data_IF_442339729964
#
_entry.id   IF_442339729964
#
_cell.length_a   1.000
_cell.length_b   1.000
_cell.length_c   1.000
_cell.angle_alpha   90.00
_cell.angle_beta   90.00
_cell.angle_gamma   90.00
#
_symmetry.space_group_name_H-M   'P 1'
#
loop_
_entity.id
_entity.type
_entity.pdbx_description
1 polymer ?
#
# COMPACT_ATOMS: atom_id res chain seq x y z
N UNK A 1 -25.65 -14.70 -3.26
CA UNK A 1 -24.79 -13.75 -3.92
C UNK A 1 -25.76 -12.59 -3.84
N UNK A 2 -25.71 -12.03 -3.26
CA UNK A 2 -26.37 -10.06 -3.28
C UNK A 2 -26.01 -9.72 -4.71
N UNK A 3 -27.12 -8.61 -5.86
CA UNK A 3 -26.85 -8.21 -7.14
C UNK A 3 -25.31 -7.67 -6.27
N UNK A 4 -24.54 -7.35 -7.51
CA UNK A 4 -23.57 -6.00 -7.65
C UNK A 4 -24.15 -4.44 -7.03
N UNK A 5 -25.65 -4.68 -7.53
CA UNK A 5 -26.14 -3.05 -6.88
C UNK A 5 -26.60 -3.08 -5.52
N UNK A 6 -26.71 -4.23 -5.19
CA UNK A 6 -26.76 -4.53 -3.59
C UNK A 6 -25.60 -4.21 -2.13
N UNK A 7 -24.88 -4.95 -3.26
CA UNK A 7 -23.10 -4.74 -2.44
C UNK A 7 -22.74 -3.56 -2.28
N UNK A 8 -23.08 -2.66 -3.00
CA UNK A 8 -22.50 -1.51 -3.51
C UNK A 8 -23.95 -0.30 -2.35
N UNK A 9 -24.85 -0.62 -2.34
CA UNK A 9 -25.94 0.23 -1.84
C UNK A 9 -25.24 -0.12 -0.05
N UNK A 10 -25.24 -1.46 0.09
CA UNK A 10 -24.85 -1.85 1.45
C UNK A 10 -23.03 -1.45 1.97
N UNK A 11 -22.28 -1.15 1.35
CA UNK A 11 -21.13 -0.56 1.15
C UNK A 11 -20.75 0.63 1.53
N UNK A 12 -21.76 1.87 1.21
CA UNK A 12 -22.14 2.89 0.71
C UNK A 12 -22.73 3.23 1.79
N UNK A 13 -23.96 2.32 2.86
CA UNK A 13 -24.64 2.64 3.72
C UNK A 13 -23.35 2.76 5.03
N UNK A 14 -22.64 1.20 5.10
CA UNK A 14 -21.52 1.38 6.18
C UNK A 14 -20.26 2.64 6.21
N UNK A 15 -20.29 3.09 5.24
CA UNK A 15 -19.54 3.93 4.93
C UNK A 15 -19.99 5.41 5.52
N UNK A 16 -21.36 5.80 5.29
CA UNK A 16 -22.56 6.28 5.80
C UNK A 16 -22.33 6.37 7.51
N UNK A 17 -22.24 5.12 8.14
CA UNK A 17 -22.39 5.20 9.32
C UNK A 17 -21.24 5.31 10.11
N UNK A 18 -20.06 4.60 9.45
CA UNK A 18 -18.33 4.78 10.01
C UNK A 18 -17.71 5.42 9.87
N UNK A 19 -18.03 6.34 9.14
CA UNK A 19 -17.00 7.65 8.25
C UNK A 19 -17.73 8.81 8.69
N UNK A 20 -16.83 9.77 9.25
CA UNK A 20 -17.60 10.96 10.07
C UNK A 20 -17.94 11.85 8.61
N UNK A 21 -17.03 11.84 7.11
CA UNK A 21 -17.48 11.98 6.09
C UNK A 21 -18.68 11.78 4.93
N UNK A 22 -18.79 10.33 6.04
CA UNK A 22 -19.21 9.27 5.21
C UNK A 22 -20.20 9.21 4.53
N UNK A 23 -21.52 10.92 4.82
CA UNK A 23 -22.61 11.10 4.21
C UNK A 23 -21.87 12.25 2.70
N UNK A 24 -20.82 12.69 2.82
CA UNK A 24 -19.97 13.35 1.85
C UNK A 24 -19.25 11.99 0.81
N UNK A 25 -18.96 11.23 1.23
CA UNK A 25 -18.01 10.48 0.21
C UNK A 25 -19.18 9.24 0.39
N UNK A 26 -20.21 8.96 0.22
CA UNK A 26 -21.52 8.36 0.01
C UNK A 26 -22.10 8.85 -1.39
N UNK A 27 -22.05 10.47 -1.82
CA UNK A 27 -22.54 10.84 -2.53
C UNK A 27 -22.69 10.62 -3.86
N UNK A 28 -21.13 9.73 -4.33
CA UNK A 28 -21.13 8.99 -5.93
C UNK A 28 -20.32 9.81 -6.49
N UNK A 29 -19.37 11.39 -6.14
CA UNK A 29 -18.47 11.80 -5.94
C UNK A 29 -17.12 11.18 -6.26
N UNK A 30 -16.26 10.98 -7.46
CA UNK A 30 -15.14 10.17 -6.71
C UNK A 30 -14.18 11.06 -5.89
N UNK A 31 -13.91 9.95 -4.78
CA UNK A 31 -13.24 10.59 -3.95
C UNK A 31 -12.67 9.45 -3.40
N UNK A 32 -11.01 9.72 -2.56
CA UNK A 32 -10.19 8.61 -2.46
C UNK A 32 -10.94 7.16 -1.87
N UNK A 33 -11.89 7.31 -1.11
CA UNK A 33 -12.86 5.93 -0.97
C UNK A 33 -13.42 4.86 -1.82
N UNK A 34 -14.11 6.08 -2.70
CA UNK A 34 -15.55 5.38 -3.50
C UNK A 34 -14.30 4.96 -5.03
N UNK A 35 -12.66 5.35 -5.38
CA UNK A 35 -12.57 4.74 -6.64
C UNK A 35 -12.52 3.65 -6.79
N UNK A 36 -12.79 3.05 -5.70
CA UNK A 36 -12.73 0.80 -5.94
C UNK A 36 -14.29 1.06 -6.42
N UNK A 37 -15.26 1.99 -6.38
CA UNK A 37 -16.26 1.18 -6.60
C UNK A 37 -16.90 0.94 -8.06
N UNK A 38 -15.94 1.22 -8.87
CA UNK A 38 -15.44 0.89 -10.08
C UNK A 38 -15.98 -0.53 -10.32
N UNK A 39 -15.51 -1.45 -9.07
CA UNK A 39 -16.03 -2.29 -8.86
C UNK A 39 -16.89 -2.81 -7.91
N UNK A 40 -17.67 -3.76 -7.57
CA UNK A 40 -18.39 -3.90 -6.43
C UNK A 40 -18.04 -4.65 -5.31
N UNK A 41 -17.39 -5.79 -5.59
CA UNK A 41 -17.08 -6.62 -5.00
C UNK A 41 -14.92 -6.09 -4.56
N UNK A 42 -14.82 -5.62 -5.37
CA UNK A 42 -13.26 -5.03 -4.61
C UNK A 42 -13.61 -3.27 -3.76
N UNK A 43 -14.87 -2.88 -3.90
CA UNK A 43 -15.26 -1.88 -3.54
C UNK A 43 -15.51 -2.07 -1.92
N UNK A 44 -16.23 -3.39 -1.67
CA UNK A 44 -16.89 -3.87 -0.41
C UNK A 44 -15.58 -4.41 0.27
N UNK A 45 -14.49 -5.12 -0.16
CA UNK A 45 -12.86 -5.72 0.18
C UNK A 45 -12.14 -4.38 0.83
N UNK A 46 -12.22 -3.48 0.08
CA UNK A 46 -11.05 -2.45 0.50
C UNK A 46 -11.83 -1.44 1.75
N UNK A 47 -13.53 -1.15 1.29
CA UNK A 47 -13.33 -0.72 2.63
C UNK A 47 -13.58 -1.49 3.93
N UNK A 48 -13.79 -2.78 3.72
CA UNK A 48 -13.29 -3.81 4.84
C UNK A 48 -12.25 -3.70 5.90
N UNK A 49 -10.96 -3.16 4.46
CA UNK A 49 -9.39 -3.03 5.19
C UNK A 49 -9.39 -1.88 5.75
N UNK A 50 -10.00 -1.06 5.36
CA UNK A 50 -10.20 0.79 6.06
C UNK A 50 -10.47 0.84 6.97
N UNK A 51 -11.48 -0.12 7.36
CA UNK A 51 -12.35 0.06 8.36
C UNK A 51 -11.66 -0.52 9.50
N UNK A 52 -11.05 -1.38 9.27
CA UNK A 52 -10.88 -2.10 10.06
C UNK A 52 -9.07 -1.76 10.93
N UNK A 53 -8.77 -1.51 9.55
CA UNK A 53 -7.44 -1.08 10.09
C UNK A 53 -7.31 0.87 10.65
N UNK A 54 -8.02 1.28 10.41
CA UNK A 54 -8.44 2.78 10.76
C UNK A 54 -9.03 2.74 11.56
N UNK A 55 -10.51 2.54 11.63
CA UNK A 55 -11.32 2.62 12.58
C UNK A 55 -11.95 1.85 13.68
N UNK A 56 -11.37 0.56 13.59
CA UNK A 56 -11.05 -0.35 14.57
C UNK A 56 -9.97 0.07 15.16
N UNK A 57 -9.74 0.78 16.72
CA UNK A 57 -8.62 0.70 17.37
C UNK A 57 -8.33 -0.16 18.21
N UNK A 58 -6.97 -0.77 18.23
CA UNK A 58 -6.64 -2.28 18.98
C UNK A 58 -5.17 -1.71 20.25
N UNK A 59 -4.41 -1.51 19.55
CA UNK A 59 -3.34 -0.99 19.64
C UNK A 59 -2.80 0.48 19.54
N UNK A 60 -2.72 0.95 18.65
CA UNK A 60 -2.51 2.21 18.10
C UNK A 60 -3.75 3.11 17.97
N UNK A 61 -3.80 4.13 19.02
CA UNK A 61 -4.83 5.42 18.70
C UNK A 61 -5.17 5.76 17.30
N UNK A 62 -6.24 6.33 17.28
CA UNK A 62 -6.95 7.02 15.30
C UNK A 62 -6.27 7.66 15.25
N UNK A 63 -5.55 9.23 16.22
CA UNK A 63 -4.49 9.74 15.57
C UNK A 63 -3.26 9.41 15.22
N UNK A 64 -2.51 8.34 15.95
CA UNK A 64 -1.45 8.12 15.42
C UNK A 64 -1.57 7.54 13.95
N UNK A 65 -2.64 6.66 13.76
CA UNK A 65 -3.15 5.97 12.41
C UNK A 65 -2.80 6.92 11.22
N UNK A 66 -3.48 8.18 11.56
CA UNK A 66 -3.65 9.29 10.78
C UNK A 66 -2.12 9.90 10.86
N UNK A 67 -1.51 10.10 11.28
CA UNK A 67 -0.14 10.69 11.12
C UNK A 67 0.60 9.40 10.57
N UNK A 68 0.43 8.27 10.63
CA UNK A 68 1.31 7.79 9.49
C UNK A 68 0.72 7.85 8.28
N UNK A 69 -0.30 7.63 8.33
CA UNK A 69 -1.47 7.45 6.83
C UNK A 69 -0.91 9.06 5.98
N UNK A 70 -0.54 10.38 6.57
CA UNK A 70 -0.17 11.32 6.50
C UNK A 70 1.26 11.26 5.87
N UNK A 71 2.26 10.57 7.16
CA UNK A 71 3.99 10.53 6.31
C UNK A 71 3.93 9.55 5.69
N UNK A 72 3.58 8.43 5.54
CA UNK A 72 3.45 7.52 4.20
C UNK A 72 3.05 8.38 2.82
N UNK A 73 1.93 9.78 2.93
CA UNK A 73 1.02 10.25 1.44
C UNK A 73 2.43 11.33 1.64
N UNK A 74 2.91 11.79 2.13
CA UNK A 74 4.12 12.91 2.23
C UNK A 74 5.02 11.98 1.72
N UNK A 75 5.75 10.82 2.13
CA UNK A 75 6.92 10.08 1.47
C UNK A 75 6.36 9.75 -0.02
N UNK A 76 5.39 9.26 -0.55
CA UNK A 76 4.72 9.54 -2.13
C UNK A 76 4.07 10.32 -2.63
N UNK A 77 4.49 11.81 -2.59
CA UNK A 77 3.99 12.71 -2.50
C UNK A 77 2.57 13.13 -3.12
N UNK A 78 1.72 12.13 -2.59
CA UNK A 78 0.48 11.89 -2.60
C UNK A 78 -0.70 13.30 -1.45
N UNK A 79 -0.68 14.83 -2.31
CA UNK A 79 -1.48 15.70 -2.13
C UNK A 79 -2.82 14.94 -1.58
N UNK A 80 -3.88 14.71 -2.67
CA UNK A 80 -4.93 14.32 -1.71
C UNK A 80 -5.02 13.75 -0.53
N UNK A 81 -3.85 12.57 -0.19
CA UNK A 81 -4.27 11.95 0.91
C UNK A 81 -3.15 12.57 1.70
N UNK A 82 -2.35 13.49 1.87
CA UNK A 82 -2.03 14.76 3.10
C UNK A 82 -2.66 15.53 3.49
N UNK A 83 -3.73 15.43 2.53
CA UNK A 83 -4.83 16.89 2.61
C UNK A 83 -6.06 16.34 3.57
N UNK A 84 -6.07 15.05 3.54
CA UNK A 84 -7.36 14.04 4.07
C UNK A 84 -6.99 13.70 5.40
N UNK A 85 -5.90 13.13 5.23
CA UNK A 85 -5.43 12.84 6.93
C UNK A 85 -4.34 13.85 7.57
N UNK A 86 -4.36 15.04 6.96
CA UNK A 86 -3.90 15.76 8.10
C UNK A 86 -5.43 16.48 8.64
N UNK A 87 -6.33 16.27 8.07
CA UNK A 87 -7.74 16.67 8.31
C UNK A 87 -8.33 16.35 9.39
N UNK A 88 -8.36 14.26 9.16
CA UNK A 88 -8.51 13.68 9.89
C UNK A 88 -8.14 13.35 11.17
N UNK A 89 -6.30 13.68 10.93
CA UNK A 89 -6.06 13.88 12.38
C UNK A 89 -5.86 14.60 13.64
N UNK A 90 -6.12 15.69 12.96
CA UNK A 90 -6.05 16.85 13.39
C UNK A 90 -7.87 16.53 14.79
N UNK A 91 -8.38 16.32 13.79
CA UNK A 91 -10.00 16.02 14.64
C UNK A 91 -9.70 14.76 15.54
N UNK A 92 -9.28 14.00 15.43
CA UNK A 92 -8.59 12.85 16.18
C UNK A 92 -7.87 13.07 17.21
N UNK A 93 -6.97 13.82 17.38
CA UNK A 93 -6.29 14.40 18.36
C UNK A 93 -7.17 15.43 19.53
N UNK A 94 -8.21 15.95 18.59
CA UNK A 94 -9.45 16.81 19.51
C UNK A 94 -9.67 16.09 19.72
N UNK A 95 -10.31 14.97 19.60
CA UNK A 95 -11.44 14.02 20.58
C UNK A 95 -10.59 13.16 21.16
N UNK A 96 -9.96 12.76 20.89
CA UNK A 96 -8.52 12.21 22.29
C UNK A 96 -7.89 13.33 23.26
N UNK A 97 -7.83 14.78 22.98
CA UNK A 97 -7.64 15.35 24.13
C UNK A 97 -8.80 15.39 24.81
N UNK A 98 -10.19 15.66 24.41
CA UNK A 98 -10.91 15.97 25.01
C UNK A 98 -11.64 14.32 25.91
N UNK A 99 -11.31 13.60 25.70
CA UNK A 99 -11.59 12.17 26.21
C UNK A 99 -10.93 12.69 27.33
N UNK A 100 -9.51 12.34 27.29
CA UNK A 100 -8.42 12.65 28.41
C UNK A 100 -9.02 13.45 29.52
N UNK A 101 -9.49 14.44 29.02
CA UNK A 101 -9.59 16.04 30.14
C UNK A 101 -10.76 15.20 30.90
N UNK A 102 -11.92 15.02 30.68
CA UNK A 102 -12.79 13.69 30.92
C UNK A 102 -12.73 12.81 31.76
N UNK A 103 -11.42 12.19 32.09
CA UNK A 103 -10.91 11.48 33.06
C UNK A 103 -10.51 12.21 33.96
N UNK A 104 -11.06 11.61 35.10
CA UNK A 104 -11.00 12.92 36.25
C UNK A 104 -9.52 12.37 37.02
N UNK A 105 -9.25 11.48 36.70
CA UNK A 105 -7.46 10.88 37.10
C UNK A 105 -6.58 11.09 35.85
N UNK A 106 -5.95 11.75 35.59
CA UNK A 106 -5.18 11.87 34.30
C UNK A 106 -3.78 11.30 35.21
N UNK A 107 -3.43 9.93 34.85
CA UNK A 107 -2.25 9.26 34.90
C UNK A 107 -1.11 9.94 34.23
N UNK A 108 -0.12 10.61 34.65
CA UNK A 108 0.77 11.08 33.93
C UNK A 108 1.90 10.28 33.36
N UNK A 109 2.18 8.78 33.95
CA UNK A 109 3.03 8.20 33.82
C UNK A 109 2.50 7.05 32.24
N UNK A 110 1.15 7.14 32.13
CA UNK A 110 0.36 6.63 31.46
C UNK A 110 0.42 7.56 30.15
N UNK A 111 -0.16 8.30 30.10
CA UNK A 111 0.26 9.67 28.90
C UNK A 111 1.82 9.83 28.63
N UNK A 112 3.07 9.88 29.27
CA UNK A 112 4.59 9.74 29.55
C UNK A 112 4.44 8.27 28.10
N UNK A 113 3.96 7.12 28.46
CA UNK A 113 3.82 6.03 28.10
C UNK A 113 3.21 5.60 26.44
N UNK A 114 1.98 6.06 26.08
CA UNK A 114 1.38 6.73 24.86
C UNK A 114 2.37 7.85 24.09
N UNK A 115 2.98 8.98 24.50
CA UNK A 115 3.97 9.59 24.03
C UNK A 115 4.65 8.89 23.44
N UNK A 116 5.56 7.59 24.27
CA UNK A 116 6.84 7.23 23.68
C UNK A 116 6.37 6.09 22.89
N UNK A 117 4.98 5.46 22.74
CA UNK A 117 4.80 4.44 21.91
C UNK A 117 4.65 5.00 20.81
N UNK A 118 3.84 6.00 20.82
CA UNK A 118 3.69 6.91 19.19
C UNK A 118 4.74 7.49 18.62
N UNK A 119 5.91 7.87 19.73
CA UNK A 119 7.20 8.44 18.82
C UNK A 119 7.71 7.31 17.84
N UNK A 120 8.01 6.43 19.04
CA UNK A 120 8.47 4.83 18.21
C UNK A 120 7.36 4.13 17.17
N UNK A 121 5.93 4.62 17.16
CA UNK A 121 5.36 4.09 15.59
C UNK A 121 5.47 4.83 14.59
N UNK A 122 5.88 6.06 14.98
CA UNK A 122 6.14 6.91 13.65
C UNK A 122 7.67 6.89 13.05
N UNK A 123 8.84 6.36 14.16
CA UNK A 123 10.20 6.42 13.78
C UNK A 123 9.88 4.73 12.58
N UNK A 124 9.26 3.63 13.19
CA UNK A 124 9.08 2.58 12.51
C UNK A 124 7.89 2.40 11.66
N UNK A 125 7.14 3.70 11.16
CA UNK A 125 6.58 3.55 9.59
C UNK A 125 7.56 4.50 8.88
N UNK A 126 8.51 4.96 9.38
CA UNK A 126 9.90 5.80 8.81
C UNK A 126 10.61 4.40 8.05
N UNK A 127 10.84 3.90 8.99
CA UNK A 127 11.73 2.49 8.68
C UNK A 127 11.69 1.66 7.73
N UNK A 128 10.01 1.31 7.68
CA UNK A 128 9.33 0.25 6.52
C UNK A 128 9.20 1.09 5.38
N UNK A 129 8.64 2.24 5.33
CA UNK A 129 8.90 3.03 3.86
C UNK A 129 10.09 3.20 3.54
N UNK A 130 11.00 3.28 4.01
CA UNK A 130 12.88 3.36 3.93
C UNK A 130 13.23 1.95 3.19
N UNK A 131 12.54 0.98 3.56
CA UNK A 131 12.80 -0.59 3.01
C UNK A 131 12.27 -0.90 2.04
N UNK A 132 10.82 -0.42 1.99
CA UNK A 132 10.06 -0.89 0.91
C UNK A 132 11.02 0.52 -0.47
N UNK A 133 11.38 1.55 0.28
CA UNK A 133 11.79 2.04 -1.34
C UNK A 133 13.04 1.76 -1.80
N UNK A 134 14.30 0.98 -0.45
CA UNK A 134 15.20 0.40 -0.81
C UNK A 134 15.12 -1.00 -1.57
N UNK A 135 13.81 -1.80 -1.86
CA UNK A 135 13.50 -2.85 -2.15
C UNK A 135 13.32 -2.40 -3.52
N UNK A 136 12.79 -0.98 -3.78
CA UNK A 136 12.24 -0.79 -4.80
C UNK A 136 13.65 -0.26 -5.98
N UNK A 137 14.62 0.19 -4.97
CA UNK A 137 16.10 0.24 -5.23
C UNK A 137 17.08 -0.61 -5.78
N UNK A 138 16.83 -1.59 -4.63
CA UNK A 138 17.98 -3.07 -4.74
C UNK A 138 17.50 -4.13 -5.66
N UNK A 139 16.76 -3.88 -6.68
CA UNK A 139 16.37 -4.58 -7.54
C UNK A 139 17.13 -4.70 -9.06
N UNK A 140 18.25 -3.20 -9.01
CA UNK A 140 18.83 -3.60 -10.25
C UNK A 140 20.49 -3.64 -9.61
N UNK A 141 21.13 -5.21 -10.19
CA UNK A 141 22.58 -5.52 -9.74
C UNK A 141 22.88 -5.40 -8.44
N UNK A 142 23.32 -6.31 -7.51
CA UNK A 142 24.54 -6.66 -7.49
C UNK A 142 25.15 -7.19 -8.09
N UNK A 143 26.85 -6.34 -9.08
CA UNK A 143 27.02 -6.61 -9.68
C UNK A 143 27.84 -8.26 -8.84
N UNK A 144 27.57 -9.32 -9.34
CA UNK A 144 28.33 -10.98 -8.91
C UNK A 144 29.69 -10.57 -9.58
N UNK A 145 30.50 -10.08 -8.85
CA UNK A 145 32.18 -10.06 -8.77
C UNK A 145 32.67 -11.08 -10.18
N UNK A 146 32.54 -10.39 -11.22
CA UNK A 146 33.48 -11.21 -12.31
C UNK A 146 34.69 -11.52 -11.87
N UNK A 147 35.10 -12.68 -11.83
CA UNK A 147 36.12 -13.66 -11.23
C UNK A 147 37.38 -12.99 -12.97
N UNK A 148 37.94 -12.28 -11.77
CA UNK A 148 38.71 -11.82 -13.08
C UNK A 148 39.37 -13.25 -13.88
N UNK A 149 38.88 -13.40 -14.88
CA UNK A 149 39.76 -14.22 -15.67
C UNK A 149 41.54 -13.78 -15.80
N UNK A 150 42.41 -14.40 -15.52
CA UNK A 150 43.49 -13.84 -15.50
C UNK A 150 44.32 -13.97 -16.75
N UNK A 151 44.58 -12.74 -17.09
CA UNK A 151 44.89 -12.55 -18.40
C UNK A 151 46.59 -13.10 -18.44
N UNK A 152 46.72 -14.24 -19.12
CA UNK A 152 47.83 -15.11 -19.26
C UNK A 152 48.74 -13.71 -20.00
N UNK A 153 49.67 -13.56 -19.96
CA UNK A 153 50.96 -12.57 -20.07
C UNK A 153 52.31 -13.16 -19.42
N UNK A 154 52.92 -13.57 -20.35
CA UNK A 154 54.15 -14.56 -19.81
C UNK A 154 55.20 -13.24 -19.55
N UNK A 155 55.69 -13.31 -18.31
CA UNK A 155 57.17 -13.32 -18.15
C UNK A 155 58.02 -14.12 -16.84
N UNK A 156 58.73 -14.35 -17.03
CA UNK A 156 59.67 -15.01 -15.65
C UNK A 156 60.10 -14.53 -14.64
N UNK A 157 60.12 -15.09 -13.65
CA UNK A 157 61.15 -14.43 -12.38
C UNK A 157 60.66 -14.50 -11.44
N UNK A 158 61.27 -15.13 -9.90
CA UNK A 158 61.02 -15.14 -8.76
C UNK A 158 60.23 -16.06 -7.67
N UNK A 159 60.50 -17.20 -6.72
CA UNK A 159 60.36 -17.10 -5.84
C UNK A 159 60.34 -16.55 -4.78
N UNK A 160 59.11 -16.82 -3.85
CA UNK A 160 58.42 -16.00 -2.73
C UNK A 160 57.52 -16.96 -2.17
N UNK A 161 57.49 -17.70 -1.22
CA UNK A 161 57.41 -18.62 -0.03
C UNK A 161 56.78 -17.54 0.82
N UNK A 162 55.04 -17.97 1.15
CA UNK A 162 54.30 -17.28 1.98
C UNK A 162 53.09 -17.66 2.25
N UNK A 163 53.17 -18.41 2.91
CA UNK A 163 52.61 -18.63 4.33
C UNK A 163 50.27 -18.37 3.96
N UNK A 164 49.77 -19.49 4.04
CA UNK A 164 48.74 -19.57 4.63
C UNK A 164 47.58 -18.67 5.48
N UNK A 165 46.92 -17.96 5.03
CA UNK A 165 46.09 -17.24 6.33
C UNK A 165 44.39 -17.68 5.72
N UNK A 166 43.68 -18.06 6.71
CA UNK A 166 42.58 -17.78 7.59
C UNK A 166 41.27 -17.75 6.24
N UNK A 167 40.19 -18.73 6.48
CA UNK A 167 39.05 -18.68 6.16
C UNK A 167 38.33 -17.77 7.13
N UNK A 168 37.89 -16.86 6.89
CA UNK A 168 37.20 -15.59 7.83
C UNK A 168 35.84 -16.29 8.08
N UNK A 169 35.11 -17.02 8.20
CA UNK A 169 33.62 -17.01 7.90
C UNK A 169 32.47 -16.37 8.05
N UNK A 170 31.37 -15.34 7.79
CA UNK A 170 30.74 -14.74 7.72
C UNK A 170 29.59 -14.48 8.84
N UNK A 171 30.28 -13.92 9.72
CA UNK A 171 29.62 -13.98 11.04
C UNK A 171 28.76 -12.60 11.18
N UNK A 172 29.53 -11.58 10.30
CA UNK A 172 28.97 -9.74 10.66
C UNK A 172 26.83 -9.74 10.30
N UNK A 173 26.42 -10.55 9.56
CA UNK A 173 24.97 -10.02 9.61
C UNK A 173 23.90 -10.15 10.48
N UNK A 174 24.49 -11.09 11.11
CA UNK A 174 22.92 -11.89 12.87
C UNK A 174 23.46 -10.49 13.95
N UNK A 175 24.78 -10.36 14.19
CA UNK A 175 24.93 -9.09 14.82
C UNK A 175 24.08 -7.58 14.62
N UNK A 176 24.07 -7.17 13.36
CA UNK A 176 23.27 -5.94 12.47
C UNK A 176 21.98 -6.09 13.13
N UNK A 177 21.62 -7.42 12.58
CA UNK A 177 20.04 -7.78 12.65
C UNK A 177 19.37 -7.59 14.44
N UNK A 178 20.23 -8.11 15.30
CA UNK A 178 20.07 -7.70 16.99
C UNK A 178 19.74 -6.45 17.07
N UNK A 179 20.64 -5.77 16.58
CA UNK A 179 21.35 -4.24 17.07
C UNK A 179 19.65 -3.70 16.79
N UNK A 180 18.97 -3.50 15.41
CA UNK A 180 17.57 -2.76 15.36
C UNK A 180 17.01 -3.12 15.51
N UNK A 181 16.70 -4.83 16.76
CA UNK A 181 14.92 -4.97 17.03
C UNK A 181 15.13 -4.26 18.68
N UNK A 182 16.16 -3.39 19.65
CA UNK A 182 16.01 -3.07 20.44
C UNK A 182 15.56 -1.83 20.28
N UNK A 183 15.17 -1.02 19.30
CA UNK A 183 15.08 -0.02 18.96
C UNK A 183 14.16 0.96 18.99
N UNK A 184 13.24 -0.25 19.08
CA UNK A 184 11.24 -0.31 19.83
C UNK A 184 10.51 -0.97 20.57
N UNK A 185 11.30 -0.53 21.94
CA UNK A 185 10.72 -1.07 23.37
C UNK A 185 9.42 -0.75 23.81
N UNK A 186 8.39 0.19 22.75
CA UNK A 186 7.55 0.14 23.26
C UNK A 186 6.44 -0.26 22.89
N UNK A 187 7.27 -0.39 21.75
CA UNK A 187 5.79 -1.74 20.32
C UNK A 187 5.93 -3.18 20.49
N UNK A 188 5.15 -3.80 20.89
CA UNK A 188 4.48 -5.27 20.48
C UNK A 188 4.49 -5.47 19.62
N UNK A 189 3.83 -6.95 19.10
CA UNK A 189 4.04 -7.50 18.03
C UNK A 189 2.86 -6.90 17.49
N UNK A 190 1.71 -6.56 17.80
CA UNK A 190 0.54 -6.41 17.46
C UNK A 190 0.92 -4.66 16.93
N UNK A 191 1.19 -4.30 17.77
CA UNK A 191 1.34 -2.75 17.46
C UNK A 191 2.47 -2.33 15.99
N UNK A 192 3.93 -3.45 16.14
CA UNK A 192 4.36 -3.30 14.98
C UNK A 192 3.34 -3.47 13.60
N UNK A 193 2.28 -4.92 13.44
CA UNK A 193 1.67 -4.99 12.49
C UNK A 193 1.11 -4.30 12.10
N UNK A 194 0.58 -3.69 13.30
CA UNK A 194 -1.21 -2.67 12.84
C UNK A 194 -0.14 -1.68 12.11
N UNK A 195 1.18 -0.62 12.80
CA UNK A 195 1.62 -0.14 11.91
C UNK A 195 1.82 -0.18 10.68
N UNK A 196 2.42 -1.75 10.29
CA UNK A 196 2.80 -2.26 9.15
C UNK A 196 1.45 -2.30 7.93
N UNK A 197 0.45 -2.43 8.50
CA UNK A 197 -1.27 -2.32 7.76
C UNK A 197 -1.35 -1.15 7.24
N UNK A 198 -1.04 -0.13 8.14
CA UNK A 198 -1.41 1.28 8.03
C UNK A 198 -0.37 1.86 6.64
N UNK A 199 0.75 1.52 6.81
CA UNK A 199 1.83 2.12 5.75
C UNK A 199 1.78 0.76 3.94
N UNK A 200 1.04 -0.09 4.75
CA UNK A 200 1.00 -1.08 3.28
C UNK A 200 -0.60 -0.24 2.54
N UNK A 201 -1.53 -0.50 3.37
CA UNK A 201 -2.59 0.49 3.09
C UNK A 201 -2.90 1.49 2.29
N UNK A 202 -2.14 2.85 2.76
CA UNK A 202 -1.63 4.11 2.32
C UNK A 202 -0.69 4.09 1.23
N UNK A 203 0.26 2.99 0.92
CA UNK A 203 1.46 2.45 -0.13
C UNK A 203 0.26 2.56 -1.08
N UNK A 204 -1.11 1.52 -0.67
CA UNK A 204 -1.31 1.58 -2.00
C UNK A 204 -2.77 2.64 -2.78
N UNK A 205 -3.67 3.34 -1.82
CA UNK A 205 -4.22 4.00 -1.53
C UNK A 205 -3.58 5.33 -2.42
N UNK A 206 -2.46 5.99 -2.22
CA UNK A 206 -1.62 7.27 -2.69
C UNK A 206 -1.33 6.57 -3.93
N UNK A 207 -1.18 4.97 -4.46
CA UNK A 207 -0.83 4.85 -5.76
C UNK A 207 -2.36 5.35 -6.28
N UNK A 208 -3.00 4.30 -6.14
CA UNK A 208 -4.34 4.67 -7.06
C UNK A 208 -5.13 5.93 -6.97
N UNK A 209 -5.27 6.84 -6.09
CA UNK A 209 -5.24 7.92 -6.07
C UNK A 209 -4.45 8.98 -7.07
N UNK A 210 -3.42 9.11 -6.79
CA UNK A 210 -2.22 9.76 -7.64
C UNK A 210 -3.28 9.34 -9.36
N UNK A 211 -2.72 7.66 -9.69
CA UNK A 211 -3.37 7.92 -11.19
C UNK A 211 -4.71 8.00 -11.41
N UNK A 212 -5.71 8.17 -10.65
CA UNK A 212 -7.07 7.83 -11.25
C UNK A 212 -7.79 9.08 -10.70
N UNK A 213 -7.40 10.09 -9.72
CA UNK A 213 -8.07 11.06 -9.09
C UNK A 213 -6.88 12.45 -9.62
N UNK A 214 -5.37 11.83 -10.37
CA UNK A 214 -4.15 12.83 -10.25
C UNK A 214 -4.48 14.18 -9.40
N UNK A 215 -4.65 15.34 -9.25
CA UNK A 215 -3.89 16.18 -8.05
C UNK A 215 -5.20 16.77 -7.75
N UNK A 216 -4.69 17.26 -6.66
CA UNK A 216 -6.04 18.21 -5.54
C UNK A 216 -7.16 17.94 -5.26
N UNK A 217 -7.04 17.72 -4.27
CA UNK A 217 -8.40 17.27 -3.46
C UNK A 217 -9.67 17.70 -3.45
N UNK A 218 -9.77 19.13 -3.54
CA UNK A 218 -10.52 19.99 -3.19
C UNK A 218 -11.05 20.10 -5.08
N UNK A 219 -10.69 20.25 -5.93
CA UNK A 219 -11.01 20.10 -7.21
C UNK A 219 -12.12 18.75 -7.44
N UNK A 220 -10.84 17.60 -7.22
CA UNK A 220 -11.67 16.49 -7.13
C UNK A 220 -12.96 15.88 -6.25
N UNK A 221 -13.22 16.80 -5.73
CA UNK A 221 -14.35 16.46 -3.88
C UNK A 221 -15.63 17.30 -4.08
N UNK A 222 -15.15 18.60 -4.45
CA UNK A 222 -15.71 19.73 -4.50
C UNK A 222 -15.98 20.55 -5.49
N UNK A 223 -15.47 20.00 -6.69
CA UNK A 223 -15.51 20.70 -8.07
C UNK A 223 -14.96 22.13 -8.10
N UNK A 224 -13.84 22.45 -7.43
CA UNK A 224 -13.34 23.69 -6.91
C UNK A 224 -12.35 24.08 -7.91
N UNK A 225 -12.47 25.34 -8.16
CA UNK A 225 -11.01 25.45 -9.32
C UNK A 225 -9.62 25.31 -8.84
N UNK A 226 -8.64 25.33 -9.65
CA UNK A 226 -7.15 24.88 -9.01
C UNK A 226 -6.80 26.09 -8.31
N UNK A 227 -6.79 26.82 -8.53
CA UNK A 227 -6.40 28.10 -7.97
C UNK A 227 -7.34 28.34 -6.17
N UNK A 228 -8.50 28.59 -6.22
CA UNK A 228 -8.67 28.18 -4.78
C UNK A 228 -8.52 26.46 -4.49
N UNK A 229 -8.80 25.50 -5.53
CA UNK A 229 -8.38 24.23 -4.02
C UNK A 229 -6.56 24.15 -3.75
N UNK A 230 -6.02 24.80 -4.01
CA UNK A 230 -4.34 24.99 -3.65
C UNK A 230 -4.79 25.74 -2.40
N UNK A 231 -5.71 27.12 -2.35
CA UNK A 231 -5.27 28.16 -1.53
C UNK A 231 -6.17 27.20 -0.21
N UNK A 232 -7.21 26.13 -0.54
CA UNK A 232 -8.11 25.32 0.47
C UNK A 232 -6.88 24.85 1.12
N UNK A 233 -6.15 23.69 0.33
CA UNK A 233 -5.29 22.86 0.76
C UNK A 233 -3.98 23.47 1.43
N UNK A 234 -3.56 24.35 1.65
CA UNK A 234 -2.54 25.20 2.33
C UNK A 234 -2.70 24.42 3.58
N UNK A 235 -1.89 24.14 4.61
CA UNK A 235 -1.56 23.97 5.74
C UNK A 235 -2.34 24.67 6.68
N UNK A 236 -2.37 26.25 6.75
CA UNK A 236 -3.30 27.20 7.47
C UNK A 236 -4.50 27.03 7.26
N UNK A 237 -5.07 26.48 6.09
CA UNK A 237 -6.44 26.66 5.80
C UNK A 237 -7.18 25.09 6.25
N UNK A 238 -6.18 24.10 5.95
CA UNK A 238 -6.66 22.85 6.47
C UNK A 238 -6.67 23.06 8.13
N UNK A 239 -5.76 23.45 8.67
CA UNK A 239 -5.63 23.32 9.72
C UNK A 239 -6.58 23.88 10.47
N UNK A 240 -7.69 25.70 10.06
CA UNK A 240 -8.24 26.35 9.98
C UNK A 240 -9.93 25.43 10.20
N UNK A 241 -9.95 24.94 9.32
CA UNK A 241 -10.67 24.19 8.72
C UNK A 241 -11.25 22.70 9.74
N UNK A 242 -10.21 22.57 9.82
CA UNK A 242 -9.93 20.80 10.61
C UNK A 242 -10.85 21.41 12.05
N UNK A 243 -9.94 22.27 12.64
CA UNK A 243 -10.95 22.61 13.82
C UNK A 243 -11.93 23.34 14.20
N UNK A 244 -12.50 23.68 12.57
CA UNK A 244 -14.05 24.40 12.98
C UNK A 244 -14.98 23.09 12.73
N UNK A 245 -14.55 22.08 11.74
CA UNK A 245 -15.23 20.86 11.69
C UNK A 245 -15.33 19.77 13.36
N UNK A 246 -13.86 19.48 13.56
CA UNK A 246 -13.76 19.17 15.27
C UNK A 246 -15.29 18.56 15.60
N UNK A 247 -16.06 19.80 16.21
CA UNK A 247 -17.09 19.02 16.75
C UNK A 247 -18.08 18.60 16.45
N UNK A 248 -18.52 18.60 14.99
CA UNK A 248 -19.29 18.38 14.13
C UNK A 248 -19.26 16.68 13.50
N UNK A 249 -17.68 16.11 14.00
CA UNK A 249 -17.14 14.99 13.06
C UNK A 249 -17.18 14.10 14.43
N UNK A 250 -17.06 14.96 16.06
CA UNK A 250 -16.29 14.08 17.14
C UNK A 250 -17.14 13.04 17.43
N UNK A 251 -18.60 13.19 16.84
CA UNK A 251 -19.38 11.90 17.53
C UNK A 251 -19.29 10.59 17.14
N UNK A 252 -19.38 10.84 15.63
CA UNK A 252 -18.35 9.30 15.21
C UNK A 252 -16.73 8.76 15.48
N UNK A 253 -16.34 9.59 15.93
CA UNK A 253 -14.78 9.58 16.54
C UNK A 253 -15.11 8.66 17.70
N UNK A 254 -16.22 9.10 18.76
CA UNK A 254 -16.10 8.82 20.08
C UNK A 254 -16.31 7.35 20.49
N UNK A 255 -16.86 6.61 19.03
CA UNK A 255 -17.94 5.52 19.15
C UNK A 255 -16.33 4.52 19.04
N UNK A 256 -16.30 3.58 20.21
CA UNK A 256 -15.38 2.35 20.20
C UNK A 256 -15.98 1.15 19.24
N UNK A 257 -15.16 0.76 17.89
CA UNK A 257 -15.98 0.12 17.16
C UNK A 257 -14.79 -1.16 17.64
N UNK A 258 -15.62 -2.56 17.34
CA UNK A 258 -14.93 -3.39 17.56
C UNK A 258 -14.42 -4.44 16.32
N UNK A 259 -13.54 -5.11 16.71
CA UNK A 259 -13.43 -5.89 15.09
C UNK A 259 -15.01 -6.85 14.38
N UNK A 260 -14.59 -6.60 12.84
CA UNK A 260 -15.76 -7.29 11.94
C UNK A 260 -17.26 -6.22 12.53
N UNK A 261 -16.69 -4.63 11.76
CA UNK A 261 -17.38 -3.67 11.78
C UNK A 261 -18.04 -3.70 10.22
N UNK A 262 -17.73 -4.31 9.10
CA UNK A 262 -18.12 -5.05 8.21
C UNK A 262 -18.25 -6.08 7.78
N UNK A 263 -18.06 -7.09 8.53
CA UNK A 263 -18.75 -8.34 8.56
C UNK A 263 -20.13 -8.80 7.69
N UNK A 264 -20.76 -7.57 7.91
CA UNK A 264 -22.34 -7.55 7.42
C UNK A 264 -22.19 -6.97 5.75
N UNK A 265 -20.90 -6.86 5.53
CA UNK A 265 -20.97 -6.78 3.81
C UNK A 265 -20.75 -8.66 3.41
N UNK A 266 -20.49 -9.29 4.20
CA UNK A 266 -20.05 -10.59 3.58
C UNK A 266 -20.54 -11.60 4.45
N UNK A 267 -22.08 -11.46 3.78
CA UNK A 267 -23.19 -12.82 4.72
C UNK A 267 -22.45 -14.33 4.23
N UNK A 268 -22.24 -14.44 3.30
CA UNK A 268 -21.94 -15.95 2.39
C UNK A 268 -20.92 -16.72 3.80
N UNK A 269 -20.03 -15.29 3.71
CA UNK A 269 -18.39 -15.85 4.54
C UNK A 269 -18.33 -15.84 6.23
N UNK A 270 -19.71 -15.74 6.64
CA UNK A 270 -19.68 -15.56 7.91
C UNK A 270 -19.54 -16.83 8.71
N UNK A 271 -20.31 -18.24 7.98
CA UNK A 271 -20.62 -19.19 7.99
C UNK A 271 -19.14 -20.07 7.96
N UNK A 272 -18.13 -19.53 7.27
CA UNK A 272 -16.86 -20.29 7.06
C UNK A 272 -15.43 -20.11 7.82
N UNK A 273 -16.04 -19.57 8.89
CA UNK A 273 -14.89 -19.13 9.97
C UNK A 273 -13.49 -19.05 9.73
N UNK A 274 -12.94 -17.88 9.63
CA UNK A 274 -11.31 -17.65 9.27
C UNK A 274 -10.95 -17.89 8.28
N UNK A 275 -11.19 -18.26 7.36
CA UNK A 275 -11.03 -19.02 6.12
C UNK A 275 -10.21 -17.99 4.96
N UNK A 276 -10.26 -16.69 5.02
CA UNK A 276 -9.64 -15.91 4.45
C UNK A 276 -8.06 -16.01 4.69
N UNK A 277 -7.49 -15.51 6.22
CA UNK A 277 -6.64 -15.42 6.67
C UNK A 277 -5.53 -16.62 6.08
N UNK A 278 -6.13 -18.00 5.37
CA UNK A 278 -5.75 -19.00 5.10
C UNK A 278 -5.21 -18.95 3.79
N UNK A 279 -5.59 -17.61 3.09
CA UNK A 279 -5.10 -17.58 1.65
C UNK A 279 -3.87 -16.19 2.04
N UNK A 280 -3.80 -16.20 2.72
CA UNK A 280 -2.73 -14.82 2.96
C UNK A 280 -1.12 -15.55 2.57
N UNK A 281 -0.51 -14.93 1.38
CA UNK A 281 1.13 -15.09 0.84
C UNK A 281 1.96 -15.02 2.20
N UNK A 282 3.19 -15.96 2.51
CA UNK A 282 4.12 -16.29 3.55
C UNK A 282 4.92 -14.58 4.03
N UNK A 283 4.70 -13.84 3.33
CA UNK A 283 5.70 -12.94 3.17
C UNK A 283 4.56 -11.45 4.11
N UNK A 284 3.07 -12.04 4.54
CA UNK A 284 1.79 -11.23 4.85
C UNK A 284 1.57 -11.85 5.96
N UNK A 285 1.55 -12.98 6.24
CA UNK A 285 1.12 -13.67 7.41
C UNK A 285 0.77 -12.99 8.86
N UNK A 286 2.06 -12.05 8.84
CA UNK A 286 2.58 -11.16 10.22
C UNK A 286 1.19 -10.64 10.76
N UNK A 287 0.13 -10.09 9.17
CA UNK A 287 -1.12 -9.23 9.57
C UNK A 287 -1.74 -9.77 10.97
N UNK A 288 -2.28 -11.25 11.24
CA UNK A 288 -2.49 -12.16 11.77
C UNK A 288 -2.29 -11.30 13.47
N UNK A 289 -1.51 -10.89 13.73
CA UNK A 289 -1.02 -10.23 14.86
C UNK A 289 -1.52 -9.32 15.19
N UNK A 290 -2.08 -8.40 13.73
CA UNK A 290 -2.77 -7.09 13.99
C UNK A 290 -4.18 -7.52 14.39
N UNK A 291 -4.47 -8.38 14.18
CA UNK A 291 -5.78 -9.27 14.68
C UNK A 291 -6.89 -9.82 13.37
N UNK A 292 -7.61 -11.13 13.86
CA UNK A 292 -8.35 -11.75 12.65
C UNK A 292 -8.98 -10.85 12.02
N UNK A 293 -9.54 -10.08 12.04
CA UNK A 293 -10.43 -9.41 10.90
C UNK A 293 -9.81 -8.42 9.98
N UNK A 294 -9.19 -8.56 10.50
CA UNK A 294 -7.37 -7.38 9.61
C UNK A 294 -7.36 -8.50 8.69
N UNK A 295 -6.53 -9.59 8.89
CA UNK A 295 -6.15 -10.58 8.34
C UNK A 295 -7.04 -10.94 7.28
N UNK A 296 -8.57 -11.36 7.64
CA UNK A 296 -9.53 -11.46 6.68
C UNK A 296 -9.65 -10.84 5.77
N UNK A 297 -9.71 -9.48 5.95
CA UNK A 297 -9.90 -8.14 5.23
C UNK A 297 -8.60 -7.86 3.87
N UNK A 298 -7.67 -8.44 4.55
CA UNK A 298 -6.75 -9.00 3.71
C UNK A 298 -6.66 -10.26 2.46
N UNK A 299 -6.63 -10.98 3.05
CA UNK A 299 -7.26 -12.39 2.82
C UNK A 299 -8.75 -12.35 1.68
N UNK A 300 -9.89 -11.60 1.97
CA UNK A 300 -10.54 -11.02 0.67
C UNK A 300 -9.86 -10.14 -0.57
N UNK A 301 -8.78 -9.20 0.02
CA UNK A 301 -8.38 -8.55 -1.37
C UNK A 301 -7.20 -9.47 -2.33
N UNK A 302 -6.46 -10.58 -1.57
CA UNK A 302 -5.54 -11.31 -2.09
C UNK A 302 -6.40 -12.17 -2.81
N UNK A 303 -8.05 -12.96 -2.60
CA UNK A 303 -8.56 -13.70 -3.42
C UNK A 303 -9.03 -13.03 -4.42
N UNK A 304 -9.69 -11.87 -4.26
CA UNK A 304 -10.06 -10.80 -5.36
C UNK A 304 -8.85 -10.28 -6.41
N UNK A 305 -7.71 -10.29 -5.93
CA UNK A 305 -6.89 -9.65 -6.71
C UNK A 305 -6.02 -11.16 -7.80
N UNK A 306 -6.55 -12.45 -6.85
CA UNK A 306 -6.17 -13.50 -7.54
C UNK A 306 -7.17 -14.10 -9.21
N UNK A 307 -8.37 -13.93 -8.51
CA UNK A 307 -9.74 -14.07 -9.41
C UNK A 307 -9.53 -13.39 -10.27
N UNK A 308 -9.43 -12.06 -9.92
CA UNK A 308 -9.49 -10.71 -11.10
C UNK A 308 -8.33 -10.85 -12.63
N UNK A 309 -7.15 -11.32 -11.61
CA UNK A 309 -6.07 -11.87 -12.65
C UNK A 309 -6.50 -12.85 -13.79
N UNK A 310 -7.17 -13.96 -13.27
CA UNK A 310 -7.61 -15.66 -13.81
C UNK A 310 -8.73 -14.73 -14.80
N UNK A 311 -9.64 -15.02 -14.32
CA UNK A 311 -10.78 -14.35 -15.15
C UNK A 311 -11.39 -13.29 -15.51
N UNK A 312 -10.41 -12.14 -15.09
CA UNK A 312 -11.00 -10.65 -15.90
C UNK A 312 -9.89 -10.42 -16.61
N UNK A 313 -8.61 -10.79 -16.45
CA UNK A 313 -7.43 -10.58 -17.25
C UNK A 313 -6.52 -11.54 -18.23
N UNK A 314 -7.04 -12.91 -18.19
CA UNK A 314 -5.90 -13.76 -18.60
C UNK A 314 -7.26 -14.70 -19.48
N UNK A 315 -8.63 -14.64 -19.09
CA UNK A 315 -9.17 -15.72 -19.40
C UNK A 315 -10.06 -14.71 -20.83
N UNK A 316 -10.47 -13.09 -20.55
CA UNK A 316 -10.59 -12.06 -21.44
C UNK A 316 -9.57 -11.76 -22.42
N UNK A 317 -8.07 -12.52 -22.85
CA UNK A 317 -7.38 -11.73 -23.21
C UNK A 317 -7.05 -10.36 -23.31
N UNK A 318 -7.18 -9.64 -22.11
CA UNK A 318 -7.06 -8.21 -21.64
C UNK A 318 -5.33 -7.85 -21.61
N UNK A 319 -4.72 -9.45 -20.48
CA UNK A 319 -3.38 -9.36 -20.35
C UNK A 319 -2.91 -10.76 -20.49
N UNK A 320 -1.83 -10.98 -21.64
CA UNK A 320 -1.44 -12.22 -21.53
C UNK A 320 -0.91 -12.59 -20.29
N UNK A 321 -0.55 -14.17 -19.88
CA UNK A 321 0.47 -14.42 -19.17
C UNK A 321 2.20 -13.86 -19.72
N UNK A 322 2.20 -13.34 -20.57
CA UNK A 322 3.49 -12.90 -20.81
C UNK A 322 3.81 -11.79 -20.32
N UNK A 323 3.19 -10.62 -20.54
CA UNK A 323 2.81 -9.46 -19.73
C UNK A 323 2.71 -9.93 -18.26
N UNK A 324 1.79 -10.05 -17.62
CA UNK A 324 2.38 -10.50 -16.40
C UNK A 324 3.61 -10.74 -15.97
N UNK A 325 4.05 -12.23 -16.44
CA UNK A 325 5.79 -11.88 -16.16
C UNK A 325 6.36 -11.37 -16.27
N UNK A 326 6.56 -10.26 -16.75
CA UNK A 326 6.77 -9.26 -17.09
C UNK A 326 6.99 -8.36 -16.31
N UNK A 327 5.76 -7.88 -15.81
CA UNK A 327 5.19 -7.02 -14.61
C UNK A 327 5.96 -7.26 -13.55
N UNK A 328 6.12 -8.98 -13.66
CA UNK A 328 6.70 -9.17 -12.32
C UNK A 328 7.84 -9.62 -12.13
N UNK A 329 8.83 -9.60 -13.19
CA UNK A 329 10.10 -8.98 -13.08
C UNK A 329 10.10 -7.75 -12.64
N UNK A 330 11.64 -8.02 -12.33
CA UNK A 330 12.41 -6.95 -11.38
C UNK A 330 13.05 -6.17 -12.65
N UNK A 331 12.31 -4.30 -12.33
CA UNK A 331 12.46 -3.68 -13.21
C UNK A 331 14.05 -2.97 -12.84
N UNK A 332 14.85 -3.29 -13.77
CA UNK A 332 16.33 -2.64 -13.19
C UNK A 332 16.06 -1.20 -13.46
N UNK A 333 15.79 -0.24 -12.07
CA UNK A 333 16.09 1.00 -12.55
C UNK A 333 17.81 1.08 -12.65
N UNK A 334 17.91 2.35 -13.63
CA UNK A 334 19.06 2.55 -14.35
C UNK A 334 20.10 2.56 -13.77
N UNK A 335 21.44 2.17 -13.67
CA UNK A 335 22.63 1.98 -12.85
C UNK A 335 23.03 3.28 -12.21
N UNK A 336 23.06 3.53 -10.61
CA UNK A 336 23.28 4.11 -10.38
C UNK A 336 22.33 5.05 -9.00
N UNK A 337 21.73 4.68 -9.23
CA UNK A 337 20.29 5.32 -8.63
C UNK A 337 20.06 6.37 -9.29
N UNK A 338 20.04 6.92 -10.48
CA UNK A 338 19.18 7.83 -11.34
C UNK A 338 17.85 8.69 -10.56
N UNK A 339 18.71 9.87 -9.60
CA UNK A 339 16.82 10.36 -8.98
C UNK A 339 16.59 10.89 -10.29
N UNK A 340 15.60 10.57 -10.83
CA UNK A 340 15.00 11.70 -11.98
C UNK A 340 14.67 12.66 -11.31
N UNK A 341 14.99 13.83 -11.79
CA UNK A 341 14.78 15.34 -11.52
C UNK A 341 13.19 16.03 -11.87
N UNK A 342 12.61 14.92 -12.56
CA UNK A 342 11.04 15.37 -13.15
C UNK A 342 10.48 13.86 -12.91
N UNK A 343 9.12 13.61 -13.02
CA UNK A 343 7.98 13.23 -13.29
C UNK A 343 8.34 12.25 -14.73
N UNK A 344 8.67 13.64 -15.60
CA UNK A 344 8.69 13.61 -17.51
C UNK A 344 10.02 12.69 -17.62
N UNK A 345 11.35 12.77 -17.05
CA UNK A 345 12.52 11.81 -17.23
C UNK A 345 11.89 10.74 -17.03
N UNK A 346 11.08 10.19 -15.99
CA UNK A 346 10.18 8.70 -15.61
C UNK A 346 9.54 7.89 -17.17
N UNK A 347 8.62 8.74 -17.77
CA UNK A 347 8.18 8.61 -18.45
C UNK A 347 9.16 8.47 -19.96
N UNK A 348 9.97 9.25 -20.48
CA UNK A 348 10.92 9.08 -21.39
C UNK A 348 11.93 8.14 -21.18
N UNK A 349 12.50 8.18 -20.02
CA UNK A 349 13.11 6.42 -20.12
C UNK A 349 12.56 5.64 -19.74
N UNK A 350 10.99 5.44 -19.30
CA UNK A 350 9.92 4.29 -19.31
C UNK A 350 9.77 3.68 -20.84
N UNK A 351 9.48 4.54 -21.82
CA UNK A 351 9.17 4.64 -23.30
C UNK A 351 10.13 4.04 -23.66
N UNK A 352 11.55 4.47 -23.62
CA UNK A 352 12.99 3.87 -24.36
C UNK A 352 12.71 2.11 -23.82
N UNK A 353 13.07 2.55 -22.51
CA UNK A 353 12.75 0.93 -21.95
C UNK A 353 12.01 0.01 -22.22
N UNK A 354 10.56 0.62 -22.50
CA UNK A 354 10.04 -0.37 -22.67
C UNK A 354 9.77 -0.77 -23.91
N UNK A 355 10.34 0.42 -25.01
CA UNK A 355 9.99 -0.54 -26.19
C UNK A 355 11.19 -1.37 -26.87
N UNK A 356 12.07 -1.55 -25.66
CA UNK A 356 12.89 -2.31 -26.26
C UNK A 356 12.48 -3.95 -25.72
N UNK A 357 12.51 -3.89 -23.89
CA UNK A 357 12.30 -4.70 -23.23
C UNK A 357 10.87 -5.11 -23.29
N UNK A 358 9.76 -4.78 -23.63
CA UNK A 358 8.58 -5.19 -23.86
C UNK A 358 8.35 -5.86 -25.44
N UNK A 359 9.08 -5.57 -26.65
CA UNK A 359 9.42 -5.42 -27.69
C UNK A 359 9.70 -7.42 -27.92
N UNK A 360 11.17 -7.42 -27.12
CA UNK A 360 11.36 -8.61 -27.32
C UNK A 360 10.93 -9.82 -26.03
N UNK A 361 10.35 -9.33 -25.33
CA UNK A 361 10.01 -10.08 -23.96
C UNK A 361 8.48 -10.89 -24.69
N UNK A 362 7.56 -9.62 -24.97
CA UNK A 362 6.13 -10.27 -25.49
C UNK A 362 6.09 -10.12 -27.33
N UNK A 363 6.88 -9.99 -27.92
CA UNK A 363 6.37 -9.82 -29.23
C UNK A 363 7.46 -11.51 -29.95
N UNK A 364 8.61 -11.89 -28.93
CA UNK A 364 9.34 -12.81 -29.72
C UNK A 364 10.10 -11.81 -31.17
N UNK A 365 11.25 -12.60 -31.70
CA UNK A 365 11.51 -12.34 -32.62
C UNK A 365 10.54 -11.97 -34.10
N UNK A 366 9.10 -12.64 -33.78
CA UNK A 366 8.28 -12.55 -35.32
C UNK A 366 7.26 -11.05 -35.31
N UNK A 367 7.34 -10.92 -36.55
CA UNK A 367 7.16 -9.34 -36.80
C UNK A 367 5.38 -9.49 -36.95
N UNK A 368 4.83 -9.77 -35.48
CA UNK A 368 3.51 -9.77 -36.18
C UNK A 368 2.64 -8.38 -35.66
N UNK A 369 1.17 -8.22 -36.27
CA UNK A 369 0.05 -7.41 -36.45
C UNK A 369 0.58 -6.82 -35.04
N UNK A 370 0.67 -4.93 -35.15
CA UNK A 370 0.96 -3.64 -34.04
C UNK A 370 -0.21 -3.44 -33.67
N UNK A 371 -1.43 -4.04 -33.87
CA UNK A 371 -2.65 -3.89 -33.20
C UNK A 371 -2.97 -4.45 -31.92
N UNK A 372 -2.58 -5.55 -32.10
CA UNK A 372 -3.00 -6.51 -30.80
C UNK A 372 -1.37 -5.71 -29.38
N UNK A 373 -0.90 -5.36 -30.25
CA UNK A 373 0.70 -5.41 -29.30
C UNK A 373 0.47 -3.76 -28.44
N UNK A 374 -0.44 -3.08 -29.14
CA UNK A 374 -0.99 -1.47 -28.72
C UNK A 374 -1.09 -1.63 -27.18
N UNK A 375 -2.16 -2.61 -27.10
CA UNK A 375 -3.15 -2.37 -25.83
C UNK A 375 -2.21 -2.92 -24.60
N UNK A 376 -1.17 -4.30 -24.94
CA UNK A 376 -0.52 -4.62 -23.76
C UNK A 376 0.70 -3.62 -23.51
N UNK A 377 0.90 -2.94 -24.82
CA UNK A 377 2.34 -2.37 -24.60
C UNK A 377 1.67 -1.23 -23.67
N UNK A 378 0.39 -0.52 -23.77
CA UNK A 378 0.06 0.68 -22.97
C UNK A 378 -0.55 0.03 -21.77
N UNK A 379 -0.97 -0.69 -21.63
CA UNK A 379 -1.38 -1.16 -20.18
C UNK A 379 0.25 -1.43 -19.34
N UNK A 380 1.14 -2.24 -19.91
CA UNK A 380 2.36 -2.13 -19.52
C UNK A 380 2.90 -1.19 -19.24
N UNK A 381 3.01 0.06 -19.77
CA UNK A 381 3.35 1.53 -19.55
C UNK A 381 2.58 2.32 -18.45
N UNK A 382 0.79 1.98 -18.43
CA UNK A 382 0.20 2.68 -17.15
C UNK A 382 0.74 1.70 -15.66
N UNK A 383 0.85 0.47 -16.10
CA UNK A 383 1.09 -0.09 -14.65
C UNK A 383 2.43 0.31 -13.85
N UNK A 384 3.45 0.67 -14.82
CA UNK A 384 4.43 0.99 -14.63
C UNK A 384 4.44 1.79 -14.18
N UNK A 385 3.99 3.21 -14.77
CA UNK A 385 3.78 4.33 -14.92
C UNK A 385 3.38 4.33 -13.14
N UNK A 386 2.07 3.90 -12.59
CA UNK A 386 1.64 3.91 -11.42
C UNK A 386 2.93 3.44 -11.13
N UNK A 387 3.54 2.17 -10.70
CA UNK A 387 4.16 1.90 -10.21
C UNK A 387 5.76 2.83 -9.22
N UNK A 388 6.03 3.53 -10.27
CA UNK A 388 7.03 4.72 -10.08
C UNK A 388 7.08 6.22 -10.20
N UNK A 389 6.29 6.44 -10.72
CA UNK A 389 5.39 7.71 -10.93
C UNK A 389 3.89 7.88 -10.89
N UNK A 390 2.72 7.23 -10.17
CA UNK A 390 1.65 7.43 -10.36
C UNK A 390 0.93 8.75 -10.48
N UNK A 391 1.67 10.22 -9.93
CA UNK A 391 1.10 11.50 -10.56
C UNK A 391 1.14 11.43 -12.20
N UNK A 392 2.02 10.91 -12.60
CA UNK A 392 2.33 11.04 -14.61
C UNK A 392 1.06 10.31 -14.99
N UNK A 393 0.45 9.51 -14.33
CA UNK A 393 -0.68 8.90 -15.36
C UNK A 393 -1.74 8.69 -15.58
N UNK A 394 -2.63 9.82 -14.94
CA UNK A 394 -3.37 10.20 -15.15
C UNK A 394 -3.43 11.78 -16.09
N UNK A 395 -4.26 11.14 -17.20
CA UNK A 395 -4.14 12.74 -18.18
C UNK A 395 -3.09 12.24 -19.41
N UNK A 396 -2.06 11.46 -18.86
CA UNK A 396 -1.30 10.64 -19.92
C UNK A 396 -1.91 9.99 -21.32
N UNK A 397 -1.30 10.01 -22.59
CA UNK A 397 -1.59 9.70 -23.56
C UNK A 397 -1.86 8.16 -23.52
N UNK A 398 -0.65 7.37 -22.44
CA UNK A 398 -1.09 6.16 -22.09
C UNK A 398 -2.28 5.56 -21.48
N UNK A 399 -2.61 6.62 -20.30
CA UNK A 399 -4.04 5.85 -19.95
C UNK A 399 -5.47 6.86 -21.26
N UNK A 400 -4.99 7.48 -21.66
CA UNK A 400 -6.37 7.75 -22.60
C UNK A 400 -6.32 6.50 -23.33
N UNK A 401 -5.16 5.95 -24.22
CA UNK A 401 -5.32 4.73 -25.00
C UNK A 401 -5.56 3.97 -24.12
N UNK A 402 -5.17 3.18 -22.82
CA UNK A 402 -5.57 2.50 -21.69
C UNK A 402 -7.28 2.26 -22.10
N UNK A 403 -7.76 3.69 -21.60
CA UNK A 403 -9.33 3.93 -21.32
C UNK A 403 -9.67 4.01 -22.82
N UNK A 404 -9.77 4.04 -23.74
CA UNK A 404 -10.25 4.03 -25.10
C UNK A 404 -10.51 2.28 -25.49
N UNK A 405 -9.16 1.46 -25.16
CA UNK A 405 -9.08 0.03 -25.50
C UNK A 405 -10.05 -1.00 -24.45
N UNK A 406 -10.13 -0.51 -23.25
CA UNK A 406 -10.80 -0.88 -22.26
C UNK A 406 -11.75 -0.73 -21.45
N UNK A 407 -11.86 0.60 -21.85
CA UNK A 407 -13.30 1.22 -21.14
C UNK A 407 -12.14 1.68 -19.66
N UNK A 408 -12.89 2.60 -19.07
CA UNK A 408 -12.51 3.53 -17.90
C UNK A 408 -12.84 2.71 -17.12
N UNK A 409 -13.98 1.93 -16.53
CA UNK A 409 -14.21 1.00 -15.21
C UNK A 409 -13.41 -0.09 -15.39
N UNK A 410 -12.72 -1.03 -16.66
CA UNK A 410 -11.49 -2.04 -16.31
C UNK A 410 -10.17 -1.08 -16.14
N UNK A 411 -10.08 -0.26 -16.73
CA UNK A 411 -8.82 0.35 -16.60
C UNK A 411 -8.22 0.59 -14.87
N UNK A 412 -9.94 1.53 -14.67
CA UNK A 412 -9.52 1.80 -13.14
C UNK A 412 -9.40 0.73 -12.40
N UNK A 413 -9.94 -0.47 -12.51
CA UNK A 413 -9.67 -1.96 -11.82
C UNK A 413 -8.49 -2.41 -12.17
N UNK A 414 -7.93 -2.46 -13.49
CA UNK A 414 -6.51 -2.77 -13.85
C UNK A 414 -5.37 -2.07 -12.80
N UNK A 415 -5.78 -1.13 -12.57
CA UNK A 415 -4.73 -0.40 -11.73
C UNK A 415 -4.80 -0.66 -10.38
N UNK A 416 -6.09 -0.67 -9.75
CA UNK A 416 -6.39 -1.12 -8.50
C UNK A 416 -6.20 -2.51 -8.34
N UNK A 417 -5.74 -3.65 -9.64
CA UNK A 417 -5.30 -4.67 -8.85
C UNK A 417 -3.78 -4.58 -9.50
N UNK A 418 -3.44 -4.23 -9.72
CA UNK A 418 -1.68 -3.77 -9.92
C UNK A 418 -1.17 -3.73 -8.76
N UNK A 419 -1.67 -2.38 -8.20
CA UNK A 419 -1.56 -2.03 -7.06
C UNK A 419 -1.68 -2.59 -5.20
N UNK A 420 -2.14 -3.41 -5.33
CA UNK A 420 -2.91 -4.24 -4.88
C UNK A 420 -1.78 -5.48 -4.65
N UNK A 421 -1.77 -5.88 -6.01
CA UNK A 421 -0.75 -7.55 -6.33
C UNK A 421 0.86 -6.56 -6.18
N UNK A 422 1.27 -5.29 -6.68
CA UNK A 422 2.48 -4.80 -6.08
C UNK A 422 2.77 -4.26 -4.60
N UNK A 423 1.71 -3.98 -4.11
CA UNK A 423 1.83 -3.52 -2.78
C UNK A 423 1.93 -4.91 -1.51
N UNK A 424 1.04 -6.06 -1.64
CA UNK A 424 1.29 -7.17 -1.26
C UNK A 424 2.56 -8.24 -1.11
N UNK A 425 3.28 -7.79 -2.77
CA UNK A 425 4.23 -8.47 -2.39
C UNK A 425 5.80 -7.69 -2.24
N UNK A 426 5.40 -6.27 -1.70
CA UNK A 426 6.77 -5.32 -1.53
C UNK A 426 6.28 -5.02 0.24
N UNK A 427 5.23 -5.28 0.78
CA UNK A 427 5.33 -5.34 1.80
C UNK A 427 6.58 -5.55 2.99
N UNK A 428 6.60 -4.87 4.20
CA UNK A 428 7.40 -5.18 5.33
C UNK A 428 6.84 -4.98 6.37
N UNK A 429 7.64 -5.46 7.38
CA UNK A 429 7.39 -5.59 9.10
C UNK A 429 6.14 -6.57 8.85
N UNK A 430 5.67 -7.13 7.89
CA UNK A 430 4.75 -8.63 8.26
C UNK A 430 5.34 -10.14 7.85
N UNK A 431 6.43 -10.15 7.71
CA UNK A 431 7.20 -10.72 7.86
C UNK A 431 7.82 -12.11 8.71
N UNK A 432 7.27 -11.54 9.48
CA UNK A 432 7.72 -12.35 11.15
C UNK A 432 6.61 -13.71 11.20
N UNK A 433 7.37 -14.42 10.98
CA UNK A 433 7.24 -15.84 10.24
C UNK A 433 6.29 -16.15 11.60
N UNK A 434 5.03 -16.11 11.96
CA UNK A 434 4.06 -16.87 13.25
C UNK A 434 4.02 -18.48 13.09
N UNK A 435 4.57 -18.79 14.03
CA UNK A 435 4.81 -20.11 14.21
C UNK A 435 3.20 -20.40 13.93
N UNK A 436 3.63 -21.82 13.08
CA UNK A 436 2.05 -22.19 12.51
C UNK A 436 0.97 -22.80 13.21
N UNK A 437 1.85 -23.10 14.45
CA UNK A 437 0.97 -23.67 15.76
C UNK A 437 0.27 -22.58 16.66
N UNK A 438 0.92 -21.62 16.69
CA UNK A 438 0.28 -20.40 17.29
C UNK A 438 -0.82 -19.68 15.83
N UNK A 439 -0.35 -19.69 14.56
CA UNK A 439 -1.67 -19.51 13.74
C UNK A 439 -2.31 -20.19 13.80
N UNK A 440 -2.90 -21.45 14.34
CA UNK A 440 -3.61 -22.50 14.12
C UNK A 440 -4.01 -22.15 15.54
N UNK A 441 -4.12 -22.22 16.57
CA UNK A 441 -4.25 -21.75 17.57
C UNK A 441 -5.03 -20.47 17.77
N UNK A 442 -4.21 -19.15 17.40
CA UNK A 442 -5.21 -17.88 16.74
C UNK A 442 -6.55 -18.29 15.85
N UNK A 443 -6.32 -18.83 14.81
CA UNK A 443 -7.48 -19.18 14.16
C UNK A 443 -8.26 -19.39 14.55
N UNK A 444 -8.59 -20.71 15.39
CA UNK A 444 -9.36 -21.81 15.80
C UNK A 444 -10.12 -20.97 17.41
N UNK A 445 -9.23 -19.96 18.01
CA UNK A 445 -9.58 -19.29 18.98
C UNK A 445 -9.32 -20.88 20.08
N UNK A 446 -8.77 -21.86 20.17
CA UNK A 446 -8.21 -22.66 20.97
C UNK A 446 -7.24 -22.03 21.44
N UNK A 447 -6.99 -21.79 23.33
CA UNK A 447 -5.79 -21.87 23.73
C UNK A 447 -5.07 -23.11 23.80
N UNK A 448 -3.70 -22.79 23.26
CA UNK A 448 -2.69 -23.86 23.35
C UNK A 448 -2.84 -24.66 24.73
N UNK A 449 -3.16 -25.53 25.30
CA UNK A 449 -2.66 -26.28 26.69
C UNK A 449 -2.24 -26.47 26.70
#
# INVERSE_FOLDING_TARGET
MPSESDLAVATRRSIKKLFPMGSIMSSGMDNPITLHSVNQDVFARIWSLIAETMVVQVELSRSTKEEIASLVSERNSCPVCIAAHNFMGITAIVVDQNAQKNSKNVDTKKMNDRQKQHDQAIQYAELLLSEMKAQKRMCGLQPTPTKKTPKRSSSSGSVGSGKSIGSGSDGSSKKKRKRKSRRFTHLNATAKAEIALVVMLFDHMNRVVSVIMGEEMSTAMFNVPRSLARAMEAPSAVKAMSRLMAPVFSGTFKVKHQPGVTLSLFPDEQSAGSANASLLPENIQGVVLAGLERANAVGRLVEWVTTFEKEKLIKTDIMSRHLIRFLDKKVDLPHGGVNFASPEEVVEWMEGKMKTEVTTEIMGDESGDESIYGTERSIAMVLLLSSFAPQTTYGSSHWEDLVERVGVSMARSIVIWWSLRTTFKECKGLDDKIDQSKMVALLTGLTPQ
#
